data_IF_891906410289
#
_entry.id   IF_891906410289
#
_cell.length_a   1.000
_cell.length_b   1.000
_cell.length_c   1.000
_cell.angle_alpha   90.00
_cell.angle_beta   90.00
_cell.angle_gamma   90.00
#
_symmetry.space_group_name_H-M   'P 1'
#
loop_
_entity.id
_entity.type
_entity.pdbx_description
1 polymer ?
#
# COMPACT_ATOMS: atom_id res chain seq x y z
N UNK A 1 19.76 10.91 -13.34
CA UNK A 1 19.27 10.18 -12.24
C UNK A 1 19.01 11.81 -11.76
N UNK A 2 17.57 11.95 -11.33
CA UNK A 2 17.01 12.76 -10.65
C UNK A 2 16.89 12.57 -9.30
N UNK A 3 17.91 13.75 -8.39
CA UNK A 3 17.67 13.01 -7.11
C UNK A 3 16.70 14.23 -6.76
N UNK A 4 15.80 12.74 -5.98
CA UNK A 4 14.13 13.65 -5.62
C UNK A 4 14.78 14.40 -4.03
N UNK A 5 13.99 15.13 -3.83
CA UNK A 5 14.51 15.83 -2.51
C UNK A 5 13.46 14.95 -1.47
N UNK A 6 13.89 14.69 -0.49
CA UNK A 6 13.15 14.42 0.61
C UNK A 6 11.88 14.64 1.29
N UNK A 7 11.94 15.91 1.05
CA UNK A 7 10.74 17.00 1.39
C UNK A 7 10.18 16.81 0.55
N UNK A 8 9.37 16.44 -0.53
CA UNK A 8 8.38 15.68 -1.28
C UNK A 8 7.54 14.45 -0.20
N UNK A 9 8.24 14.04 0.60
CA UNK A 9 7.91 13.37 1.86
C UNK A 9 7.13 14.04 2.83
N UNK A 10 7.33 15.17 3.35
CA UNK A 10 7.05 16.18 4.75
C UNK A 10 5.19 16.10 4.55
N UNK A 11 5.00 15.22 5.27
CA UNK A 11 3.39 15.47 5.45
C UNK A 11 2.94 16.74 5.60
N UNK A 12 3.68 18.14 5.59
CA UNK A 12 3.34 19.12 5.49
C UNK A 12 2.79 19.71 4.16
N UNK A 13 3.63 19.00 3.66
CA UNK A 13 4.45 19.23 1.77
C UNK A 13 2.89 19.33 0.81
N UNK A 14 1.62 18.58 1.57
CA UNK A 14 0.23 18.23 0.65
C UNK A 14 0.26 19.72 -0.34
N UNK A 15 -1.12 19.10 -0.73
CA UNK A 15 -2.09 18.56 -0.83
C UNK A 15 -2.00 16.62 -0.67
N UNK A 16 -2.26 15.96 0.36
CA UNK A 16 -2.47 14.66 -0.02
C UNK A 16 -3.98 14.28 -0.41
N UNK A 17 -4.41 12.94 -1.27
CA UNK A 17 -5.26 12.95 -1.48
C UNK A 17 -5.55 10.82 -1.11
N UNK A 18 -6.99 10.32 -0.67
CA UNK A 18 -6.72 9.37 -0.64
C UNK A 18 -7.73 8.42 -1.80
N UNK A 19 -8.13 9.60 -2.73
CA UNK A 19 -8.37 8.99 -4.24
C UNK A 19 -7.20 8.73 -5.30
N UNK A 20 -6.40 8.13 -4.63
CA UNK A 20 -5.57 7.28 -5.48
C UNK A 20 -5.70 6.08 -6.62
N UNK A 21 -5.38 7.15 -7.87
CA UNK A 21 -6.27 6.33 -9.31
C UNK A 21 -4.68 6.05 -10.52
N UNK A 22 -3.53 5.86 -9.00
CA UNK A 22 -2.13 5.43 -10.11
C UNK A 22 -2.44 4.39 -11.02
N UNK A 23 -1.95 4.02 -12.11
CA UNK A 23 -2.30 2.85 -13.65
C UNK A 23 -2.01 1.47 -13.01
N UNK A 24 -0.68 1.90 -11.92
CA UNK A 24 -0.25 0.78 -11.79
C UNK A 24 -1.04 0.02 -10.10
N UNK A 25 -1.46 0.93 -9.19
CA UNK A 25 -1.84 0.55 -7.83
C UNK A 25 -2.99 1.71 -7.44
N UNK A 26 -4.28 1.75 -7.91
CA UNK A 26 -5.29 2.25 -7.97
C UNK A 26 -5.85 1.66 -6.32
N UNK A 27 -5.48 2.60 -5.35
CA UNK A 27 -6.30 2.67 -4.12
C UNK A 27 -7.63 2.38 -3.91
N UNK A 28 -8.76 2.38 -4.67
CA UNK A 28 -10.19 1.71 -4.77
C UNK A 28 -10.44 1.11 -3.74
N UNK A 29 -11.25 1.52 -2.48
CA UNK A 29 -11.72 1.02 -1.51
C UNK A 29 -12.70 -0.65 -1.87
N UNK A 30 -12.00 -1.60 -1.72
CA UNK A 30 -12.24 -2.98 -1.71
C UNK A 30 -11.54 -3.63 -2.91
N UNK A 31 -10.68 -2.99 -3.34
CA UNK A 31 -9.90 -3.50 -4.07
C UNK A 31 -9.25 -4.31 -4.16
N UNK A 32 -8.64 -5.56 -4.69
CA UNK A 32 -7.57 -6.38 -3.94
C UNK A 32 -6.41 -6.82 -5.33
N UNK A 33 -5.54 -7.40 -4.64
CA UNK A 33 -4.34 -7.51 -5.78
C UNK A 33 -3.68 -8.59 -5.24
N UNK A 34 -3.49 -9.92 -5.58
CA UNK A 34 -2.96 -11.05 -6.08
C UNK A 34 -1.62 -10.92 -6.12
N UNK A 35 -0.16 -11.37 -5.87
CA UNK A 35 0.80 -11.14 -6.25
C UNK A 35 1.06 -12.83 -5.92
N UNK A 36 2.18 -13.33 -6.81
CA UNK A 36 2.50 -14.81 -6.68
C UNK A 36 3.66 -14.70 -7.40
N UNK A 37 5.04 -15.27 -6.48
CA UNK A 37 5.93 -15.53 -6.90
C UNK A 37 6.69 -16.86 -5.82
N UNK A 38 8.21 -16.42 -5.79
CA UNK A 38 9.08 -17.54 -5.39
C UNK A 38 9.94 -16.57 -4.06
N UNK A 39 9.79 -17.08 -2.64
CA UNK A 39 10.87 -16.45 -1.97
C UNK A 39 11.96 -17.63 -0.78
N UNK A 40 13.15 -17.45 -1.39
CA UNK A 40 13.77 -18.26 -0.79
C UNK A 40 13.86 -19.56 -1.44
N UNK A 41 13.21 -20.21 -2.65
CA UNK A 41 12.76 -21.47 -3.55
C UNK A 41 11.03 -21.72 -2.66
N UNK A 42 10.84 -21.02 -1.81
CA UNK A 42 9.34 -21.42 -1.67
C UNK A 42 8.01 -20.68 -2.20
N UNK A 43 7.02 -21.62 -2.30
CA UNK A 43 6.02 -20.49 -3.06
C UNK A 43 5.49 -18.98 -2.40
N UNK A 44 5.55 -17.98 -2.80
CA UNK A 44 5.35 -17.02 -1.92
C UNK A 44 3.67 -16.46 -2.49
N UNK A 45 2.73 -16.13 -1.83
CA UNK A 45 1.56 -15.74 -2.28
C UNK A 45 1.17 -14.05 -0.80
N UNK A 46 0.97 -13.17 -2.05
CA UNK A 46 0.75 -11.90 -0.96
C UNK A 46 -1.21 -11.61 -1.64
N UNK A 47 -1.92 -11.06 -0.94
CA UNK A 47 -2.76 -10.84 -0.89
C UNK A 47 -2.88 -9.12 -0.52
N UNK A 48 -2.61 -8.34 -1.48
CA UNK A 48 -3.41 -6.16 -0.86
C UNK A 48 -4.64 -6.83 -0.83
N UNK A 49 -5.16 -6.09 0.24
CA UNK A 49 -7.08 -5.74 -0.02
C UNK A 49 -6.82 -4.10 0.68
N UNK A 50 -7.30 -3.38 -0.27
CA UNK A 50 -8.02 -2.12 0.25
C UNK A 50 -8.67 -1.37 0.89
N UNK A 51 -9.12 -1.64 2.05
CA UNK A 51 -9.98 -1.42 3.19
C UNK A 51 -10.76 -0.19 2.60
N UNK A 52 -12.06 -0.29 3.39
CA UNK A 52 -13.11 0.63 3.37
C UNK A 52 -12.46 1.81 4.48
N UNK A 53 -11.65 1.80 5.50
CA UNK A 53 -10.98 2.51 6.05
C UNK A 53 -9.73 3.74 6.13
N UNK A 54 -9.79 4.81 6.70
CA UNK A 54 -8.89 5.66 6.63
C UNK A 54 -8.63 5.95 8.04
N UNK A 55 -6.88 6.32 7.97
CA UNK A 55 -6.62 6.43 9.54
C UNK A 55 -5.54 7.84 9.43
N UNK A 56 -5.59 8.97 10.42
CA UNK A 56 -4.09 9.68 10.13
C UNK A 56 -3.28 9.37 10.49
N UNK A 57 -2.21 9.52 9.82
CA UNK A 57 -0.82 9.08 10.00
C UNK A 57 0.15 10.39 9.85
N UNK A 58 0.77 11.04 10.83
CA UNK A 58 1.16 12.72 10.85
C UNK A 58 -0.03 13.69 10.60
N UNK A 59 -0.78 13.26 10.90
CA UNK A 59 -1.91 14.32 10.30
C UNK A 59 -2.41 14.52 8.72
N UNK A 60 -2.03 13.58 8.11
CA UNK A 60 -2.65 12.94 7.03
C UNK A 60 -3.58 12.14 6.65
N UNK A 61 -4.80 12.31 5.64
CA UNK A 61 -5.66 11.15 5.83
C UNK A 61 -5.09 10.01 5.27
N UNK A 62 -4.78 8.60 5.18
CA UNK A 62 -4.11 7.86 4.60
C UNK A 62 -5.44 6.52 4.34
N UNK A 63 -4.94 6.09 3.49
CA UNK A 63 -5.90 4.80 3.18
C UNK A 63 -5.13 3.13 3.97
N UNK A 64 -6.36 2.64 4.40
CA UNK A 64 -5.64 1.62 5.34
C UNK A 64 -5.77 0.46 4.32
N UNK A 65 -4.58 -0.48 4.07
CA UNK A 65 -4.46 -1.36 3.00
C UNK A 65 -4.08 -2.67 4.47
N UNK A 66 -4.59 -3.51 3.61
CA UNK A 66 -3.94 -5.32 4.42
C UNK A 66 -3.19 -5.59 3.51
N UNK A 67 -2.02 -6.29 4.12
CA UNK A 67 -1.19 -6.87 3.21
C UNK A 67 -0.99 -8.30 4.17
N UNK A 68 -1.54 -9.23 3.29
CA UNK A 68 -1.65 -11.08 3.86
C UNK A 68 -0.36 -11.63 3.38
N UNK A 69 0.57 -12.13 3.79
CA UNK A 69 1.67 -12.66 2.88
C UNK A 69 1.84 -14.19 3.29
N UNK A 70 1.59 -15.36 2.62
CA UNK A 70 2.12 -17.09 2.60
C UNK A 70 2.87 -17.42 2.13
N UNK A 71 3.79 -18.31 2.94
CA UNK A 71 5.20 -18.71 2.27
C UNK A 71 4.87 -20.40 2.29
N UNK A 72 5.01 -20.81 1.37
CA UNK A 72 5.16 -22.46 1.33
C UNK A 72 3.59 -23.11 1.34
N UNK A 73 2.75 -22.41 1.28
CA UNK A 73 1.33 -22.44 0.94
C UNK A 73 0.45 -22.85 1.66
N UNK A 74 0.87 -22.99 2.99
CA UNK A 74 -0.10 -22.71 4.46
C UNK A 74 0.36 -21.44 5.18
N UNK A 75 -1.67 -21.84 4.76
CA UNK A 75 -2.46 -20.42 5.72
C UNK A 75 -1.92 -20.18 7.62
N UNK A 76 -2.01 -20.98 7.72
CA UNK A 76 -0.89 -21.35 9.48
C UNK A 76 0.17 -20.23 9.40
N UNK A 77 0.54 -20.26 8.35
CA UNK A 77 1.80 -19.28 8.30
C UNK A 77 2.09 -17.54 7.81
N UNK A 78 0.68 -17.61 7.57
CA UNK A 78 0.18 -16.26 7.01
C UNK A 78 0.48 -15.21 7.85
N UNK A 79 1.17 -13.66 7.82
CA UNK A 79 1.26 -13.09 8.36
C UNK A 79 0.67 -11.62 7.79
N UNK A 80 -0.15 -10.72 8.40
CA UNK A 80 -1.02 -9.79 7.97
C UNK A 80 -0.35 -8.70 8.89
N UNK A 81 -0.18 -7.56 7.94
CA UNK A 81 0.35 -6.27 8.19
C UNK A 81 -0.51 -5.21 7.33
N UNK A 82 -0.66 -4.13 8.03
CA UNK A 82 -1.86 -2.96 7.93
C UNK A 82 -0.42 -1.72 7.21
N UNK A 83 -0.75 -1.62 6.27
CA UNK A 83 0.15 -0.05 5.55
C UNK A 83 -0.63 1.14 5.19
N UNK A 84 -0.43 1.91 5.35
CA UNK A 84 -0.89 3.58 5.37
C UNK A 84 -0.40 4.17 4.01
N UNK A 85 -1.28 4.54 3.16
CA UNK A 85 -1.50 5.16 2.27
C UNK A 85 -1.51 6.16 0.86
N UNK A 86 -1.49 7.22 1.21
CA UNK A 86 -2.03 8.41 0.27
C UNK A 86 -0.88 8.98 -1.02
N UNK A 87 -0.96 9.76 -1.88
CA UNK A 87 -0.87 10.54 -3.05
C UNK A 87 -0.85 11.52 -2.84
N UNK A 88 0.27 12.37 -3.37
CA UNK A 88 -0.09 14.02 -3.63
C UNK A 88 -0.36 14.34 -4.52
N UNK A 89 -1.31 15.31 -4.50
CA UNK A 89 -2.07 15.47 -5.30
C UNK A 89 -1.56 16.16 -6.58
N UNK A 90 -0.27 16.41 -6.45
CA UNK A 90 0.62 16.79 -7.76
C UNK A 90 0.96 15.57 -8.62
N UNK A 91 0.90 14.21 -8.07
CA UNK A 91 1.07 12.93 -9.03
C UNK A 91 -0.13 12.25 -9.38
N UNK A 92 -0.80 12.80 -9.35
CA UNK A 92 -2.45 12.18 -10.36
C UNK A 92 -2.46 11.84 -11.65
#
# INVERSE_FOLDING_TARGET
MTNLSLEVCDPAAGPFTTAVTHRFFPLAAGRQLVLEGEDDGEALRLLITVLGESEAVAGVATRVVEERETVGGELDGATSTKVYAAELVSFQ
#
